data_IF_847945261760
#
_entry.id   IF_847945261760
#
_cell.length_a   1.000
_cell.length_b   1.000
_cell.length_c   1.000
_cell.angle_alpha   90.00
_cell.angle_beta   90.00
_cell.angle_gamma   90.00
#
_symmetry.space_group_name_H-M   'P 1'
#
loop_
_entity.id
_entity.type
_entity.pdbx_description
1 polymer ?
#
# COMPACT_ATOMS: atom_id res chain seq x y z
N UNK A 1 4.54 7.98 -26.30
CA UNK A 1 4.48 7.45 -24.89
C UNK A 1 2.44 7.13 -25.56
N UNK A 2 1.84 7.91 -25.72
CA UNK A 2 0.13 7.54 -25.85
C UNK A 2 -0.04 6.19 -26.81
N UNK A 3 0.64 5.81 -27.79
CA UNK A 3 0.48 5.08 -28.65
C UNK A 3 0.89 3.54 -27.61
N UNK A 4 1.68 3.42 -27.13
CA UNK A 4 1.95 2.32 -26.17
C UNK A 4 0.50 2.04 -24.85
N UNK A 5 0.34 3.02 -24.87
CA UNK A 5 -0.48 2.98 -23.57
C UNK A 5 -2.19 3.10 -23.97
N UNK A 6 -2.42 3.37 -25.23
CA UNK A 6 -3.86 2.85 -25.82
C UNK A 6 -3.65 1.11 -26.20
N UNK A 7 -2.51 0.63 -27.07
CA UNK A 7 -2.34 -0.57 -27.26
C UNK A 7 -2.36 -1.30 -26.00
N UNK A 8 -1.56 -1.01 -24.65
CA UNK A 8 -1.77 -2.04 -23.63
C UNK A 8 -3.19 -1.66 -23.29
N UNK A 9 -3.77 -0.44 -22.88
CA UNK A 9 -5.28 -0.74 -22.77
C UNK A 9 -6.28 -1.81 -23.23
N UNK A 10 -6.38 -1.70 -24.69
CA UNK A 10 -6.91 -2.97 -25.75
C UNK A 10 -6.58 -4.03 -25.14
N UNK A 11 -4.94 -4.24 -24.76
CA UNK A 11 -4.63 -5.92 -24.67
C UNK A 11 -5.82 -6.19 -23.29
N UNK A 12 -5.49 -4.81 -22.43
CA UNK A 12 -6.33 -5.14 -21.18
C UNK A 12 -7.54 -5.32 -20.87
N UNK A 13 -8.58 -5.09 -22.27
CA UNK A 13 -9.78 -4.88 -22.13
C UNK A 13 -10.10 -6.22 -22.77
N UNK A 14 -9.46 -6.66 -23.31
CA UNK A 14 -9.48 -8.26 -24.01
C UNK A 14 -8.93 -9.32 -23.05
N UNK A 15 -8.62 -9.22 -21.91
CA UNK A 15 -8.73 -10.12 -20.92
C UNK A 15 -10.35 -10.21 -20.23
N UNK A 16 -9.90 -11.94 -19.64
CA UNK A 16 -11.03 -12.62 -18.22
C UNK A 16 -11.21 -11.14 -17.77
N UNK A 17 -12.47 -11.15 -17.11
CA UNK A 17 -12.52 -10.15 -15.81
C UNK A 17 -12.17 -11.10 -14.66
N UNK A 18 -11.32 -10.62 -13.76
CA UNK A 18 -10.81 -10.76 -12.73
C UNK A 18 -8.88 -10.17 -12.44
N UNK A 19 -8.18 -10.28 -11.42
CA UNK A 19 -6.79 -10.19 -11.33
C UNK A 19 -5.75 -11.07 -11.64
N UNK A 20 -6.56 -12.65 -12.15
CA UNK A 20 -5.44 -13.56 -12.16
C UNK A 20 -5.05 -13.29 -13.82
N UNK A 21 -5.67 -12.90 -15.11
CA UNK A 21 -5.19 -12.88 -16.09
C UNK A 21 -3.83 -11.32 -16.37
N UNK A 22 -4.23 -10.43 -15.43
CA UNK A 22 -3.48 -9.49 -15.37
C UNK A 22 -2.24 -9.85 -14.53
N UNK A 23 -2.38 -10.80 -13.58
CA UNK A 23 -1.28 -11.57 -13.31
C UNK A 23 -0.16 -12.44 -14.15
N UNK A 24 -0.86 -13.17 -14.35
CA UNK A 24 -0.15 -13.97 -15.50
C UNK A 24 0.64 -13.28 -16.95
N UNK A 25 -0.27 -12.21 -17.02
CA UNK A 25 0.61 -11.19 -18.37
C UNK A 25 1.76 -10.57 -17.50
N UNK A 26 1.94 -9.89 -16.50
CA UNK A 26 3.05 -9.58 -15.81
C UNK A 26 3.84 -10.28 -15.58
N UNK A 27 3.65 -11.42 -14.47
CA UNK A 27 4.96 -12.63 -14.44
C UNK A 27 5.62 -13.14 -15.63
N UNK A 28 4.52 -12.89 -16.67
CA UNK A 28 5.21 -13.26 -18.16
C UNK A 28 5.66 -12.25 -18.64
N UNK A 29 5.52 -11.46 -18.51
CA UNK A 29 6.80 -9.91 -18.86
C UNK A 29 7.92 -9.88 -18.17
N UNK A 30 7.95 -10.26 -16.65
CA UNK A 30 8.72 -10.47 -16.12
C UNK A 30 9.32 -11.53 -16.39
N UNK A 31 9.04 -12.77 -17.18
CA UNK A 31 9.99 -13.76 -17.60
C UNK A 31 10.72 -13.40 -18.79
N UNK A 32 10.01 -12.94 -20.01
CA UNK A 32 10.57 -13.14 -21.24
C UNK A 32 11.89 -11.61 -20.67
N UNK A 33 11.65 -11.01 -19.95
CA UNK A 33 12.66 -9.71 -19.89
C UNK A 33 13.61 -10.41 -19.30
N UNK A 34 13.52 -11.06 -17.99
CA UNK A 34 14.51 -11.96 -17.88
C UNK A 34 15.50 -12.97 -18.64
N UNK A 35 14.41 -13.35 -19.41
CA UNK A 35 15.23 -14.48 -20.58
C UNK A 35 16.03 -13.53 -21.85
N UNK A 36 15.19 -12.26 -22.25
CA UNK A 36 16.27 -11.81 -22.99
C UNK A 36 17.46 -11.17 -22.22
N UNK A 37 17.78 -11.00 -20.71
CA UNK A 37 18.67 -10.25 -20.35
C UNK A 37 19.81 -11.40 -20.00
N UNK A 38 19.27 -12.65 -20.11
CA UNK A 38 19.89 -13.96 -19.60
C UNK A 38 20.84 -14.33 -21.22
N UNK A 39 20.35 -14.17 -22.49
CA UNK A 39 21.11 -14.33 -23.45
C UNK A 39 22.02 -13.39 -24.18
N UNK A 40 22.21 -12.21 -22.88
CA UNK A 40 23.32 -11.15 -23.77
C UNK A 40 24.17 -10.74 -22.27
N UNK A 41 23.24 -11.32 -20.87
CA UNK A 41 24.69 -11.13 -19.76
C UNK A 41 23.55 -12.12 -18.42
N UNK A 42 24.52 -12.58 -17.91
CA UNK A 42 24.17 -13.66 -16.55
C UNK A 42 23.99 -13.11 -15.46
N UNK A 43 24.18 -11.96 -15.31
CA UNK A 43 24.38 -11.06 -13.99
C UNK A 43 23.43 -10.66 -13.11
N UNK A 44 21.55 -10.70 -13.45
CA UNK A 44 20.64 -11.03 -12.47
C UNK A 44 20.45 -12.34 -11.84
N UNK A 45 20.60 -13.41 -12.66
CA UNK A 45 20.42 -14.82 -12.61
C UNK A 45 22.05 -15.57 -11.33
N UNK A 46 22.93 -14.77 -11.82
CA UNK A 46 24.06 -14.83 -10.66
C UNK A 46 23.74 -14.74 -9.23
N UNK A 47 23.04 -13.40 -9.61
CA UNK A 47 22.47 -13.00 -7.86
C UNK A 47 21.67 -13.58 -7.19
N UNK A 48 20.88 -14.41 -7.83
CA UNK A 48 19.71 -15.21 -7.34
C UNK A 48 20.12 -16.03 -6.88
N UNK A 49 21.21 -16.79 -7.55
CA UNK A 49 22.57 -18.41 -6.86
C UNK A 49 23.82 -17.71 -6.68
N UNK A 50 23.69 -16.37 -5.85
CA UNK A 50 24.98 -16.57 -5.19
C UNK A 50 25.31 -17.22 -3.97
N UNK A 51 24.47 -18.25 -3.51
CA UNK A 51 25.14 -18.82 -2.30
C UNK A 51 26.74 -19.86 -2.30
N UNK A 52 26.57 -19.70 -3.93
CA UNK A 52 28.26 -21.06 -3.92
C UNK A 52 28.72 -19.90 -5.05
N UNK A 53 29.68 -18.78 -4.55
CA UNK A 53 30.39 -17.99 -4.57
C UNK A 53 31.75 -18.67 -5.48
N UNK A 54 32.21 -19.70 -4.66
CA UNK A 54 33.41 -19.75 -4.90
C UNK A 54 33.72 -21.34 -5.83
N UNK A 55 33.38 -21.98 -6.78
CA UNK A 55 34.14 -22.43 -7.80
C UNK A 55 35.02 -21.96 -8.86
N UNK A 56 35.02 -20.97 -8.58
CA UNK A 56 36.27 -20.42 -9.61
C UNK A 56 37.70 -20.45 -9.65
N UNK A 57 38.04 -20.77 -7.86
CA UNK A 57 39.49 -20.76 -7.48
C UNK A 57 39.91 -21.92 -6.86
N UNK A 58 39.43 -22.80 -7.47
CA UNK A 58 39.58 -24.24 -6.72
C UNK A 58 40.01 -25.12 -8.57
N UNK A 59 39.90 -24.89 -9.27
CA UNK A 59 39.65 -25.45 -11.01
C UNK A 59 38.66 -26.03 -11.39
N UNK A 60 37.53 -25.79 -10.63
CA UNK A 60 35.78 -26.75 -10.50
C UNK A 60 35.36 -25.44 -11.74
N UNK A 61 34.37 -25.96 -12.30
CA UNK A 61 33.62 -25.42 -13.13
C UNK A 61 32.83 -24.18 -12.41
N UNK A 62 32.57 -23.10 -12.52
CA UNK A 62 32.00 -21.96 -11.94
C UNK A 62 30.10 -22.88 -11.96
N UNK A 63 29.50 -22.53 -10.75
CA UNK A 63 27.78 -23.05 -10.63
C UNK A 63 26.94 -22.51 -11.21
N UNK A 64 27.40 -21.17 -12.09
CA UNK A 64 26.29 -20.61 -13.15
C UNK A 64 27.41 -21.03 -14.94
N UNK A 65 27.08 -21.72 -15.78
CA UNK A 65 27.51 -21.54 -16.75
C UNK A 65 27.08 -20.42 -18.19
N UNK A 66 27.43 -19.47 -18.29
CA UNK A 66 26.70 -19.04 -19.79
C UNK A 66 25.99 -19.90 -20.67
N UNK A 67 26.24 -21.32 -20.28
CA UNK A 67 25.17 -22.38 -21.36
C UNK A 67 24.07 -22.31 -20.46
N UNK A 68 24.23 -22.89 -18.95
CA UNK A 68 23.01 -23.02 -17.90
C UNK A 68 22.34 -21.56 -17.96
N UNK A 69 22.75 -20.52 -18.15
CA UNK A 69 22.22 -19.53 -18.02
C UNK A 69 21.47 -19.46 -19.29
N UNK A 70 21.76 -19.68 -20.69
CA UNK A 70 20.61 -19.70 -21.55
C UNK A 70 19.30 -21.00 -21.55
N UNK A 71 20.25 -22.13 -21.02
CA UNK A 71 18.84 -22.65 -21.01
C UNK A 71 17.78 -22.20 -20.14
N UNK A 72 18.33 -22.08 -19.19
CA UNK A 72 17.11 -21.40 -18.30
C UNK A 72 16.67 -20.49 -18.88
N UNK A 73 16.89 -19.33 -19.50
CA UNK A 73 16.11 -18.68 -20.49
C UNK A 73 15.39 -18.79 -21.15
N UNK A 74 15.94 -20.15 -22.02
CA UNK A 74 14.43 -20.49 -22.75
C UNK A 74 13.63 -21.43 -21.86
N UNK A 75 14.02 -22.40 -20.76
CA UNK A 75 13.24 -23.02 -20.13
C UNK A 75 11.76 -21.46 -19.94
N UNK A 76 12.40 -20.62 -19.34
CA UNK A 76 11.64 -19.12 -18.40
C UNK A 76 10.93 -18.89 -19.67
N UNK A 77 11.26 -18.74 -20.72
CA UNK A 77 10.70 -17.68 -22.02
C UNK A 77 9.38 -18.91 -22.68
N UNK A 78 9.71 -20.35 -22.37
CA UNK A 78 8.94 -21.32 -22.77
C UNK A 78 7.39 -21.42 -21.45
N UNK A 79 7.41 -21.03 -20.24
CA UNK A 79 6.67 -21.30 -19.84
C UNK A 79 5.83 -19.66 -19.52
N UNK A 80 6.57 -18.67 -19.86
CA UNK A 80 5.77 -17.19 -20.42
C UNK A 80 5.08 -17.17 -21.44
N UNK A 81 5.35 -17.73 -22.46
CA UNK A 81 4.09 -17.98 -23.43
C UNK A 81 3.11 -19.06 -23.19
N UNK A 82 2.97 -19.86 -22.61
CA UNK A 82 1.90 -20.57 -21.91
C UNK A 82 1.31 -19.87 -20.68
N UNK A 83 1.88 -19.53 -20.17
CA UNK A 83 1.06 -18.09 -18.58
C UNK A 83 0.50 -17.08 -19.99
N UNK A 84 1.28 -16.54 -20.78
CA UNK A 84 0.19 -15.45 -21.65
C UNK A 84 -0.95 -16.30 -22.22
N UNK A 85 -1.11 -17.52 -22.85
CA UNK A 85 -1.98 -17.94 -23.43
C UNK A 85 -2.88 -18.52 -22.47
N UNK A 86 -2.45 -18.72 -21.76
CA UNK A 86 -3.41 -19.22 -20.00
C UNK A 86 -4.03 -17.89 -19.83
N UNK A 87 -3.71 -16.69 -20.22
CA UNK A 87 -4.18 -15.52 -19.44
C UNK A 87 -5.19 -15.06 -20.26
N UNK A 88 -5.35 -15.32 -21.50
CA UNK A 88 -6.69 -15.20 -22.46
C UNK A 88 -7.92 -16.20 -22.31
N UNK A 89 -7.53 -17.27 -22.02
CA UNK A 89 -8.25 -18.72 -22.29
C UNK A 89 -8.63 -19.25 -20.77
N UNK A 90 -8.65 -18.38 -19.49
CA UNK A 90 -9.01 -18.82 -18.16
C UNK A 90 -10.00 -19.46 -18.13
N UNK A 91 -11.18 -19.57 -18.30
CA UNK A 91 -12.40 -20.06 -19.09
C UNK A 91 -11.84 -21.63 -19.34
N UNK A 92 -10.81 -21.93 -20.55
CA UNK A 92 -10.44 -23.70 -20.46
C UNK A 92 -9.90 -24.27 -19.12
N UNK A 93 -10.64 -25.47 -18.98
CA UNK A 93 -9.71 -25.70 -18.01
C UNK A 93 -8.41 -26.25 -18.19
N UNK A 94 -7.93 -26.70 -19.66
CA UNK A 94 -6.59 -27.25 -19.76
C UNK A 94 -5.66 -26.29 -20.03
N UNK A 95 -6.05 -25.17 -20.09
CA UNK A 95 -5.43 -23.95 -20.22
C UNK A 95 -5.32 -23.22 -18.82
N UNK A 96 -6.20 -23.32 -17.59
CA UNK A 96 -5.70 -22.96 -16.63
C UNK A 96 -4.90 -23.79 -16.05
N UNK A 97 -5.06 -25.65 -16.40
CA UNK A 97 -4.44 -26.28 -15.39
C UNK A 97 -2.70 -26.37 -15.67
N UNK A 98 -2.65 -26.22 -17.32
CA UNK A 98 -0.94 -25.66 -17.59
C UNK A 98 -0.79 -24.64 -17.26
N UNK A 99 -1.57 -23.38 -17.13
CA UNK A 99 -1.05 -22.37 -16.36
C UNK A 99 -0.33 -22.50 -14.85
N UNK A 100 -1.07 -23.25 -14.06
CA UNK A 100 -0.75 -23.71 -12.98
C UNK A 100 0.24 -24.61 -12.27
N UNK A 101 0.37 -25.65 -13.70
CA UNK A 101 1.50 -26.22 -13.30
C UNK A 101 2.20 -25.84 -13.53
N UNK A 102 2.86 -24.88 -14.41
CA UNK A 102 3.93 -23.86 -14.46
C UNK A 102 4.46 -23.18 -13.55
N UNK A 103 3.66 -23.05 -12.63
CA UNK A 103 3.58 -22.40 -11.52
C UNK A 103 4.33 -23.55 -10.26
N UNK A 104 3.74 -24.27 -10.42
CA UNK A 104 4.40 -25.85 -9.58
C UNK A 104 5.76 -26.09 -9.56
N UNK A 105 5.72 -26.27 -11.26
CA UNK A 105 7.27 -26.54 -11.63
C UNK A 105 8.51 -25.28 -11.04
N UNK A 106 7.97 -24.24 -11.27
CA UNK A 106 8.73 -23.27 -11.12
C UNK A 106 9.18 -22.99 -9.53
N UNK A 107 7.85 -23.07 -8.78
CA UNK A 107 8.09 -23.42 -7.27
C UNK A 107 9.43 -24.58 -6.85
N UNK A 108 8.75 -25.44 -7.65
CA UNK A 108 9.37 -26.83 -6.79
C UNK A 108 11.01 -26.78 -7.42
N UNK A 109 10.96 -26.09 -8.08
CA UNK A 109 12.72 -25.64 -8.70
C UNK A 109 13.27 -25.05 -7.74
N UNK A 110 13.19 -23.29 -7.35
CA UNK A 110 13.25 -22.61 -6.56
C UNK A 110 13.04 -23.15 -5.07
N UNK A 111 12.39 -23.68 -4.37
CA UNK A 111 12.80 -23.91 -3.11
C UNK A 111 13.46 -25.54 -3.21
N UNK A 112 13.39 -26.09 -4.00
CA UNK A 112 14.33 -27.63 -4.15
C UNK A 112 15.77 -26.94 -4.02
N UNK A 113 16.01 -25.77 -5.17
CA UNK A 113 17.16 -25.18 -4.79
C UNK A 113 17.85 -24.32 -3.54
N UNK A 114 16.86 -23.76 -3.05
CA UNK A 114 16.81 -23.14 -1.46
C UNK A 114 17.12 -24.33 -0.07
N UNK A 115 16.37 -25.21 -0.70
CA UNK A 115 16.28 -26.40 0.79
C UNK A 115 17.07 -27.83 0.36
N UNK A 116 17.63 -27.85 -0.52
CA UNK A 116 18.09 -29.31 -0.95
C UNK A 116 19.40 -28.84 -1.34
N UNK A 117 19.75 -28.48 -2.42
CA UNK A 117 20.44 -28.11 -3.00
C UNK A 117 21.43 -26.61 -2.78
N UNK A 118 21.25 -25.41 -2.15
CA UNK A 118 22.02 -24.67 -1.44
C UNK A 118 22.16 -23.79 -2.39
N UNK A 119 21.84 -23.93 -3.63
CA UNK A 119 22.38 -23.01 -4.72
C UNK A 119 21.33 -21.45 -4.55
N UNK A 120 20.53 -21.03 -4.01
CA UNK A 120 19.52 -19.70 -4.26
C UNK A 120 20.29 -18.91 -2.61
N UNK A 121 20.50 -17.76 -3.08
CA UNK A 121 20.69 -16.86 -1.60
C UNK A 121 19.45 -16.30 -1.63
N UNK A 122 19.22 -16.22 -0.14
CA UNK A 122 17.68 -15.16 0.14
C UNK A 122 18.17 -13.63 0.37
N UNK A 123 17.97 -12.88 -0.78
CA UNK A 123 18.24 -12.05 -0.87
C UNK A 123 17.15 -11.25 -1.63
N UNK A 124 17.42 -9.47 -1.88
CA UNK A 124 15.90 -9.14 -2.33
C UNK A 124 15.54 -9.40 -3.86
N UNK A 125 16.23 -9.57 -4.79
CA UNK A 125 16.01 -10.30 -5.87
C UNK A 125 15.28 -11.93 -5.99
N UNK A 126 15.62 -12.76 -5.04
CA UNK A 126 14.73 -14.25 -4.75
C UNK A 126 13.81 -13.68 -3.86
N UNK A 127 13.64 -13.13 -3.01
CA UNK A 127 12.55 -12.47 -2.46
C UNK A 127 11.25 -11.43 -2.77
N UNK A 128 11.32 -11.13 -4.39
CA UNK A 128 10.69 -9.92 -4.38
C UNK A 128 9.71 -10.69 -5.73
N UNK A 129 9.28 -11.81 -6.21
CA UNK A 129 8.03 -12.87 -6.31
C UNK A 129 7.10 -13.30 -5.52
N UNK A 130 8.13 -13.45 -4.39
CA UNK A 130 7.51 -14.23 -3.50
C UNK A 130 6.44 -12.62 -2.69
N UNK A 131 6.97 -11.92 -2.52
CA UNK A 131 6.10 -10.17 -1.73
C UNK A 131 5.62 -10.00 -2.52
N UNK A 132 5.52 -10.20 -3.87
CA UNK A 132 4.45 -8.97 -4.74
C UNK A 132 3.62 -10.42 -5.07
N UNK A 133 3.67 -11.61 -5.41
CA UNK A 133 2.49 -12.80 -5.19
C UNK A 133 1.83 -12.82 -3.97
N UNK A 134 2.06 -12.11 -2.44
CA UNK A 134 1.87 -11.83 -1.39
C UNK A 134 1.31 -10.62 -1.52
N UNK A 135 1.01 -9.98 -2.26
CA UNK A 135 0.00 -8.80 -2.31
C UNK A 135 -1.24 -9.13 -3.08
N UNK A 136 -2.32 -9.98 -2.34
CA UNK A 136 -3.31 -9.94 -3.39
C UNK A 136 -3.92 -8.63 -2.80
N UNK A 137 -4.23 -7.52 -3.71
CA UNK A 137 -5.23 -6.71 -3.01
C UNK A 137 -6.65 -6.94 -3.22
N UNK A 138 -7.08 -7.76 -2.48
CA UNK A 138 -8.44 -7.92 -2.12
C UNK A 138 -9.67 -7.09 -1.19
N UNK A 139 -9.45 -5.94 -0.90
CA UNK A 139 -9.99 -5.00 -0.11
C UNK A 139 -9.55 -3.83 -1.03
N UNK A 140 -10.72 -3.42 -1.50
CA UNK A 140 -11.24 -1.94 -1.54
C UNK A 140 -11.36 -0.97 -0.73
N UNK A 141 -10.01 -0.53 -0.04
CA UNK A 141 -9.96 0.44 1.13
C UNK A 141 -10.57 1.70 0.84
N UNK A 142 -11.59 1.59 1.57
CA UNK A 142 -12.83 3.06 1.94
C UNK A 142 -11.61 4.14 1.83
N UNK A 143 -11.91 4.86 0.79
CA UNK A 143 -10.86 6.07 1.29
C UNK A 143 -11.77 7.51 2.02
N UNK A 144 -11.24 7.84 3.21
CA UNK A 144 -12.02 9.29 3.72
C UNK A 144 -12.08 10.01 2.74
N UNK A 145 -11.32 10.64 1.80
CA UNK A 145 -11.87 11.75 1.19
C UNK A 145 -13.07 11.77 0.19
N UNK A 146 -13.38 10.00 -0.72
CA UNK A 146 -14.59 9.79 -1.15
C UNK A 146 -15.65 9.98 -0.57
N UNK A 147 -15.74 9.94 1.14
CA UNK A 147 -16.60 9.88 1.86
C UNK A 147 -17.55 11.28 2.54
N UNK A 148 -16.01 12.15 1.85
CA UNK A 148 -16.88 13.83 1.93
C UNK A 148 -17.30 14.19 1.06
N UNK A 149 -17.75 13.84 0.34
CA UNK A 149 -18.08 14.24 -1.21
C UNK A 149 -19.75 13.69 -0.71
N UNK A 150 -20.29 12.45 0.05
CA UNK A 150 -21.03 11.85 0.27
C UNK A 150 -22.74 12.29 1.32
N UNK A 151 -23.67 12.26 1.13
CA UNK A 151 -24.33 13.37 2.20
C UNK A 151 -24.42 12.22 3.41
N UNK A 152 -24.84 12.71 4.49
CA UNK A 152 -25.75 11.95 5.65
C UNK A 152 -26.10 10.47 5.47
N UNK A 153 -27.00 10.69 4.81
CA UNK A 153 -28.21 9.74 4.15
C UNK A 153 -27.26 8.76 3.85
N UNK A 154 -26.92 8.67 2.72
CA UNK A 154 -25.78 8.35 2.05
C UNK A 154 -24.56 7.20 2.95
N UNK A 155 -23.84 8.33 3.68
CA UNK A 155 -23.18 7.66 4.86
C UNK A 155 -23.77 6.64 5.98
N UNK A 156 -25.14 6.94 6.18
CA UNK A 156 -25.85 6.17 7.28
C UNK A 156 -26.21 4.78 6.82
N UNK A 157 -26.15 4.77 5.18
CA UNK A 157 -26.84 3.26 4.82
C UNK A 157 -25.33 2.48 4.77
N UNK A 158 -24.19 3.11 3.95
CA UNK A 158 -23.35 2.70 3.99
C UNK A 158 -22.10 2.15 5.38
N UNK A 159 -22.93 2.84 6.14
CA UNK A 159 -22.45 1.89 7.29
C UNK A 159 -23.25 0.81 8.09
N UNK A 160 -24.30 0.59 7.61
CA UNK A 160 -25.39 0.10 8.28
C UNK A 160 -25.24 -1.39 7.27
N UNK A 161 -24.29 -0.98 6.11
CA UNK A 161 -24.38 -2.22 4.98
C UNK A 161 -23.23 -2.80 5.56
N UNK A 162 -21.93 -2.08 5.59
CA UNK A 162 -20.53 -2.58 6.41
C UNK A 162 -21.23 -3.19 7.71
N UNK A 163 -22.31 -3.31 8.72
CA UNK A 163 -22.23 -3.95 9.53
C UNK A 163 -22.81 -5.22 9.51
N UNK A 164 -23.56 -4.97 8.98
CA UNK A 164 -24.25 -6.73 8.32
C UNK A 164 -23.00 -7.36 7.62
N UNK A 165 -22.49 -6.73 6.21
CA UNK A 165 -20.71 -7.39 6.27
C UNK A 165 -20.48 -8.07 7.15
N UNK A 166 -19.87 -7.11 8.72
CA UNK A 166 -19.26 -7.19 9.00
C UNK A 166 -20.05 -8.62 9.84
N UNK A 167 -21.05 -8.64 10.39
CA UNK A 167 -21.61 -9.51 11.38
C UNK A 167 -21.94 -11.19 10.42
N UNK A 168 -22.08 -10.88 9.02
CA UNK A 168 -21.79 -12.38 7.91
C UNK A 168 -20.42 -12.50 8.37
N UNK A 169 -19.78 -11.91 8.18
CA UNK A 169 -18.08 -12.34 7.95
C UNK A 169 -17.63 -12.79 9.73
N UNK A 170 -18.50 -11.90 10.67
CA UNK A 170 -17.96 -13.02 12.35
C UNK A 170 -18.62 -14.13 12.32
N UNK A 171 -20.01 -14.72 11.58
CA UNK A 171 -20.37 -16.23 11.27
C UNK A 171 -19.66 -16.72 10.90
N UNK A 172 -18.92 -16.57 10.01
CA UNK A 172 -18.08 -17.50 8.56
C UNK A 172 -17.03 -17.84 9.59
N UNK A 173 -16.54 -16.56 10.52
CA UNK A 173 -15.11 -16.95 11.31
C UNK A 173 -15.29 -18.05 11.81
N UNK A 174 -16.79 -18.42 13.03
CA UNK A 174 -16.97 -19.04 13.74
C UNK A 174 -17.18 -20.53 13.21
N UNK A 175 -17.59 -20.64 12.06
CA UNK A 175 -18.10 -21.64 11.01
C UNK A 175 -16.38 -22.08 10.21
N UNK A 176 -15.65 -21.70 10.07
CA UNK A 176 -14.25 -22.20 9.84
C UNK A 176 -13.77 -21.46 8.54
N UNK A 177 -14.53 -20.74 8.14
CA UNK A 177 -14.41 -20.30 6.72
C UNK A 177 -12.94 -19.31 6.78
N UNK A 178 -12.57 -19.23 5.11
CA UNK A 178 -11.14 -19.14 4.74
C UNK A 178 -11.24 -17.45 4.25
N UNK A 179 -12.09 -16.59 4.86
CA UNK A 179 -12.08 -14.85 4.49
C UNK A 179 -11.93 -14.34 5.92
N UNK A 180 -11.23 -14.70 6.53
CA UNK A 180 -10.87 -13.72 7.80
C UNK A 180 -9.68 -12.78 7.97
N UNK A 181 -9.37 -12.51 6.55
CA UNK A 181 -8.43 -11.47 5.99
C UNK A 181 -9.26 -10.28 5.56
N UNK A 182 -10.99 -10.23 5.64
CA UNK A 182 -11.36 -9.19 5.06
C UNK A 182 -12.11 -8.44 6.32
N UNK A 183 -12.22 -9.24 7.99
CA UNK A 183 -12.43 -8.84 9.01
C UNK A 183 -11.98 -7.34 9.61
N UNK A 184 -10.62 -7.44 9.26
CA UNK A 184 -9.66 -6.31 9.92
C UNK A 184 -9.90 -4.95 8.78
N UNK A 185 -10.34 -5.22 7.49
CA UNK A 185 -10.59 -4.31 6.51
C UNK A 185 -12.14 -3.38 6.59
N UNK A 186 -12.62 -4.03 7.19
CA UNK A 186 -14.26 -4.20 7.20
C UNK A 186 -14.34 -3.08 8.54
N UNK A 187 -13.77 -3.82 9.79
CA UNK A 187 -13.65 -2.72 10.63
C UNK A 187 -13.25 -1.26 10.75
N UNK A 188 -12.25 -1.55 9.71
CA UNK A 188 -11.35 0.05 9.37
C UNK A 188 -12.18 0.90 8.70
N UNK A 189 -12.94 0.32 7.70
CA UNK A 189 -14.05 0.87 6.85
C UNK A 189 -15.55 1.50 7.84
N UNK A 190 -15.92 0.76 8.53
CA UNK A 190 -17.01 1.65 9.53
C UNK A 190 -15.95 2.75 10.34
N UNK A 191 -15.23 2.40 10.84
CA UNK A 191 -14.18 3.36 12.10
C UNK A 191 -14.06 4.67 11.11
N UNK A 192 -13.65 4.48 9.64
CA UNK A 192 -13.60 5.53 8.87
C UNK A 192 -14.77 6.70 8.74
N UNK A 193 -16.09 5.67 8.04
CA UNK A 193 -17.20 5.99 7.91
C UNK A 193 -17.84 7.34 9.25
N UNK A 194 -17.83 6.90 10.43
CA UNK A 194 -17.78 6.97 11.55
C UNK A 194 -17.09 8.32 12.14
N UNK A 195 -15.79 8.13 11.14
CA UNK A 195 -15.25 9.45 11.73
C UNK A 195 -15.84 10.76 10.77
N UNK A 196 -15.89 10.34 9.97
CA UNK A 196 -16.66 11.39 8.34
C UNK A 196 -17.74 12.02 9.29
N UNK A 197 -19.10 11.49 9.88
CA UNK A 197 -19.97 11.58 10.29
C UNK A 197 -19.58 12.68 11.41
N UNK A 198 -18.73 12.08 12.25
CA UNK A 198 -18.61 12.84 13.37
C UNK A 198 -18.00 14.34 12.89
N UNK A 199 -17.13 14.57 12.29
CA UNK A 199 -16.12 15.25 11.52
C UNK A 199 -17.04 16.36 10.73
N UNK A 200 -18.00 16.27 10.23
CA UNK A 200 -18.48 16.94 9.20
C UNK A 200 -20.16 17.32 10.69
N UNK A 201 -20.29 16.61 11.35
CA UNK A 201 -21.54 17.23 12.26
C UNK A 201 -20.68 18.15 13.70
N UNK A 202 -19.62 17.98 13.62
CA UNK A 202 -18.91 19.03 14.36
C UNK A 202 -18.40 20.34 13.80
N UNK A 203 -18.43 20.10 12.21
CA UNK A 203 -18.03 21.64 11.35
C UNK A 203 -19.32 22.43 11.17
N UNK A 204 -20.29 20.97 10.82
CA UNK A 204 -21.44 21.99 11.23
C UNK A 204 -22.27 23.11 12.63
N UNK A 205 -21.87 22.28 13.48
CA UNK A 205 -21.93 23.17 14.80
C UNK A 205 -21.16 23.75 15.27
N UNK A 206 -19.93 23.69 14.78
CA UNK A 206 -18.62 24.98 14.91
C UNK A 206 -19.11 25.99 14.21
N UNK A 207 -19.82 26.26 12.90
CA UNK A 207 -20.63 26.80 12.10
C UNK A 207 -22.01 27.78 12.90
N UNK A 208 -22.15 26.91 13.50
CA UNK A 208 -23.45 27.37 14.02
C UNK A 208 -23.42 28.13 15.38
N UNK A 209 -22.26 27.75 16.19
CA UNK A 209 -22.21 28.69 17.60
C UNK A 209 -20.96 29.49 16.86
N UNK A 210 -20.57 29.91 15.98
CA UNK A 210 -19.17 30.60 15.38
C UNK A 210 -19.79 32.16 16.02
N UNK A 211 -18.78 32.58 16.44
CA UNK A 211 -19.22 33.98 17.01
C UNK A 211 -20.13 34.57 18.45
N UNK A 212 -20.68 33.11 18.61
CA UNK A 212 -21.55 33.43 20.22
C UNK A 212 -21.17 33.34 21.30
N UNK A 213 -21.30 34.20 22.31
CA UNK A 213 -20.63 33.60 23.65
C UNK A 213 -20.56 32.57 24.18
N UNK A 214 -21.40 32.00 24.44
CA UNK A 214 -21.54 30.89 25.08
C UNK A 214 -21.23 29.49 23.67
N UNK A 215 -20.22 28.53 24.07
CA UNK A 215 -20.45 27.36 23.29
C UNK A 215 -20.22 26.21 24.00
N UNK A 216 -20.64 25.16 23.62
CA UNK A 216 -20.50 24.04 24.10
C UNK A 216 -19.45 23.47 24.30
N UNK A 217 -19.13 22.69 25.44
CA UNK A 217 -17.91 21.76 26.35
C UNK A 217 -17.09 21.17 25.53
N UNK A 218 -17.45 20.60 24.25
CA UNK A 218 -17.80 19.32 23.58
C UNK A 218 -16.83 20.50 22.32
N UNK A 219 -17.12 21.40 22.05
CA UNK A 219 -16.45 22.38 20.91
C UNK A 219 -15.33 23.25 21.55
N UNK A 220 -15.18 23.34 23.03
CA UNK A 220 -14.30 24.64 23.43
C UNK A 220 -13.11 23.93 23.37
N UNK A 221 -12.26 24.43 23.22
CA UNK A 221 -10.82 24.10 23.30
C UNK A 221 -10.15 23.65 24.47
N UNK A 222 -9.28 22.61 23.85
CA UNK A 222 -8.83 21.55 24.97
C UNK A 222 -7.96 22.23 25.71
N UNK A 223 -7.90 23.16 26.61
CA UNK A 223 -6.73 23.40 27.90
C UNK A 223 -6.80 22.74 28.96
N UNK A 224 -5.56 23.21 29.67
CA UNK A 224 -5.84 22.76 31.27
C UNK A 224 -6.54 24.31 31.98
N UNK A 225 -6.83 23.71 32.98
CA UNK A 225 -7.57 24.34 34.13
C UNK A 225 -7.23 25.79 34.36
N UNK A 226 -6.26 25.87 35.05
CA UNK A 226 -4.90 27.08 35.33
C UNK A 226 -5.02 27.99 33.86
N UNK A 227 -4.31 27.41 32.94
CA UNK A 227 -4.49 27.92 31.70
C UNK A 227 -5.79 28.77 31.32
N UNK A 228 -7.03 28.35 31.64
CA UNK A 228 -8.39 28.67 31.24
C UNK A 228 -9.15 29.78 32.12
N UNK A 229 -8.32 29.70 33.38
CA UNK A 229 -8.95 30.65 34.20
C UNK A 229 -7.54 32.16 34.10
N UNK A 230 -6.68 32.12 33.46
CA UNK A 230 -5.75 33.13 33.72
C UNK A 230 -6.42 34.03 32.95
N UNK A 231 -5.79 35.54 33.14
CA UNK A 231 -6.38 36.72 32.93
C UNK A 231 -5.69 36.45 31.12
N UNK A 232 -6.98 37.30 29.97
CA UNK A 232 -6.62 37.44 28.56
C UNK A 232 -5.41 38.16 28.41
N UNK A 233 -4.94 38.08 27.19
CA UNK A 233 -3.27 38.88 27.26
C UNK A 233 -3.64 40.31 27.25
N UNK A 234 -5.03 41.10 26.94
CA UNK A 234 -5.74 41.99 26.79
C UNK A 234 -5.41 42.86 28.23
N UNK A 235 -6.07 41.61 28.72
CA UNK A 235 -6.60 42.17 30.32
C UNK A 235 -5.23 42.43 30.97
N UNK A 236 -4.07 41.15 30.71
CA UNK A 236 -2.81 41.43 31.51
C UNK A 236 -2.07 42.72 31.15
N UNK A 237 -2.15 42.66 30.36
CA UNK A 237 -1.18 44.54 29.45
C UNK A 237 -2.42 45.48 29.47
N UNK A 238 -3.18 45.97 29.88
CA UNK A 238 -3.97 47.15 30.25
C UNK A 238 -3.21 47.81 31.53
N UNK A 239 -2.43 48.71 31.05
CA UNK A 239 -2.12 49.66 31.77
C UNK A 239 -3.05 51.18 32.44
N UNK A 240 -2.75 51.30 33.24
CA UNK A 240 -3.19 52.79 33.56
C UNK A 240 -3.18 54.01 32.70
N UNK A 241 -4.72 54.48 32.20
CA UNK A 241 -4.22 56.03 31.70
C UNK A 241 -2.43 56.52 32.13
N UNK A 242 -2.44 56.43 33.66
CA UNK A 242 -1.17 57.45 34.55
C UNK A 242 -0.21 56.75 33.60
N UNK A 243 0.01 55.25 33.38
CA UNK A 243 1.19 54.59 33.40
C UNK A 243 1.31 54.65 32.07
N UNK A 244 0.31 54.52 31.16
CA UNK A 244 0.42 54.86 29.54
C UNK A 244 0.79 56.31 29.52
N UNK A 245 0.86 57.49 30.19
CA UNK A 245 1.37 58.48 29.98
C UNK A 245 3.21 58.22 30.15
N UNK A 246 3.10 57.94 31.36
CA UNK A 246 4.41 57.65 31.90
C UNK A 246 5.31 57.07 30.83
N UNK A 247 4.88 55.63 30.22
CA UNK A 247 5.85 55.25 28.94
C UNK A 247 5.59 55.89 27.93
N UNK A 248 4.81 57.14 27.52
CA UNK A 248 5.05 57.76 26.27
C UNK A 248 5.96 58.68 26.33
N UNK A 249 5.88 59.35 27.65
CA UNK A 249 6.78 60.78 27.91
C UNK A 249 8.19 60.04 28.06
N UNK A 250 8.31 58.89 28.37
CA UNK A 250 10.03 58.15 29.38
C UNK A 250 9.92 56.78 28.55
N UNK A 251 9.83 56.16 27.40
CA UNK A 251 10.42 54.96 27.15
C UNK A 251 11.72 54.85 27.21
N UNK A 252 12.14 53.60 27.62
CA UNK A 252 13.21 52.82 27.72
C UNK A 252 13.41 53.06 26.51
N UNK A 253 15.19 53.80 26.58
CA UNK A 253 15.78 53.84 25.38
C UNK A 253 17.24 52.74 25.76
N UNK A 254 17.50 52.62 24.43
CA UNK A 254 19.35 51.75 24.24
C UNK A 254 19.69 52.67 23.96
N UNK A 255 20.54 52.60 25.04
CA UNK A 255 22.10 52.99 24.92
C UNK A 255 23.30 52.67 25.04
N UNK A 256 24.78 52.79 25.01
CA UNK A 256 25.98 52.34 25.63
C UNK A 256 26.98 52.98 26.06
N UNK A 257 27.39 52.25 26.69
CA UNK A 257 28.37 53.24 27.20
C UNK A 257 29.98 53.24 26.75
N UNK A 258 30.64 53.68 26.49
CA UNK A 258 31.83 54.09 25.68
C UNK A 258 33.10 53.48 26.28
N UNK A 259 33.45 52.74 25.99
CA UNK A 259 34.89 51.92 26.77
C UNK A 259 35.49 52.86 26.79
#
# INVERSE_FOLDING_TARGET
MEYFTAQAAEIFSTLPEGNLPRWLLFTSALGIFNSVQNFFTDKLTKQVYANKPNEGNTGLPSALTPLSGRLFATWTWSVSMIRIYAAFHLNNKIMYDLGIWSYVIALTHFVGELVVFGGCKVNVPFMSPMIVAGESKETVAVKAHELRNKNKAELSKQLDELKQELASLRVQKITGGARLQKIGATRKAIACVLTVINQTQRDQLRLFYKSKKYTPLDLRTKKTRAIRRRLTKNESNKKTVRQQKKLAHFPQRKFAVKA
#
